data_IF_303125752937
#
_entry.id   IF_303125752937
#
_cell.length_a   1.000
_cell.length_b   1.000
_cell.length_c   1.000
_cell.angle_alpha   90.00
_cell.angle_beta   90.00
_cell.angle_gamma   90.00
#
_symmetry.space_group_name_H-M   'P 1'
#
loop_
_entity.id
_entity.type
_entity.pdbx_description
1 polymer ?
#
# COMPACT_ATOMS: atom_id res chain seq x y z
N UNK A 1 8.65 4.34 7.16
CA UNK A 1 8.54 5.72 7.09
C UNK A 1 7.62 6.09 5.91
N UNK A 2 7.10 5.33 4.97
CA UNK A 2 6.33 5.40 3.94
C UNK A 2 4.88 5.67 3.98
N UNK A 3 4.11 4.91 5.14
CA UNK A 3 3.29 4.90 5.77
C UNK A 3 2.91 6.13 6.43
N UNK A 4 4.01 6.74 7.06
CA UNK A 4 3.93 8.01 7.90
C UNK A 4 3.47 9.25 6.99
N UNK A 5 4.25 9.22 5.65
CA UNK A 5 3.73 10.56 4.62
C UNK A 5 2.41 10.10 4.32
N UNK A 6 2.22 8.75 3.74
CA UNK A 6 0.60 8.37 3.84
C UNK A 6 -0.52 9.02 4.67
N UNK A 7 -0.24 9.53 5.96
CA UNK A 7 -0.77 9.82 6.66
C UNK A 7 -1.46 11.28 6.72
N UNK A 8 -0.26 12.12 6.11
CA UNK A 8 -0.34 13.21 5.64
C UNK A 8 0.77 14.04 4.45
N UNK A 9 -0.18 13.13 3.39
CA UNK A 9 0.44 13.55 2.02
C UNK A 9 0.75 14.87 1.51
N UNK A 10 0.06 15.65 2.40
CA UNK A 10 0.91 17.15 1.77
C UNK A 10 2.03 17.44 2.54
N UNK A 11 2.39 16.91 3.36
CA UNK A 11 3.28 17.20 4.47
C UNK A 11 4.91 16.69 3.75
N UNK A 12 5.75 17.20 3.30
CA UNK A 12 6.98 17.13 3.18
C UNK A 12 8.14 16.88 3.98
N UNK A 13 7.59 17.33 5.01
CA UNK A 13 8.84 17.00 6.18
C UNK A 13 9.86 15.81 6.17
N UNK A 14 9.10 14.68 5.76
CA UNK A 14 9.92 13.49 5.71
C UNK A 14 10.51 12.69 3.76
N UNK A 15 10.43 13.71 3.19
CA UNK A 15 10.43 13.31 1.95
C UNK A 15 12.31 13.32 1.61
N UNK A 16 12.75 14.38 1.76
CA UNK A 16 14.33 14.46 1.93
C UNK A 16 14.99 13.39 2.79
N UNK A 17 14.57 12.43 3.95
CA UNK A 17 15.17 11.53 4.44
C UNK A 17 14.42 10.45 3.88
N UNK A 18 13.49 10.42 3.21
CA UNK A 18 13.20 9.25 2.71
C UNK A 18 13.90 9.16 1.08
N UNK A 19 14.14 10.04 0.67
CA UNK A 19 14.89 10.15 -0.51
C UNK A 19 16.45 9.63 -0.09
N UNK A 20 17.61 10.26 0.66
CA UNK A 20 18.63 9.67 1.12
C UNK A 20 18.56 8.56 1.66
N UNK A 21 18.05 8.55 2.43
CA UNK A 21 17.78 6.49 3.01
C UNK A 21 17.78 5.44 1.95
N UNK A 22 16.40 5.70 1.05
CA UNK A 22 15.84 4.63 -0.30
C UNK A 22 17.24 5.05 -1.29
N UNK A 23 17.82 6.32 -1.74
CA UNK A 23 18.82 5.95 -2.65
C UNK A 23 20.13 6.03 -1.65
N UNK A 24 20.39 5.61 -0.89
CA UNK A 24 21.89 4.79 -0.12
C UNK A 24 21.67 3.07 -0.31
N UNK A 25 20.27 2.70 -0.26
CA UNK A 25 19.53 1.42 -0.24
C UNK A 25 20.04 1.01 -1.29
N UNK A 26 19.19 1.62 -2.58
CA UNK A 26 19.51 1.44 -4.00
C UNK A 26 20.89 1.41 -4.63
N UNK A 27 21.77 2.28 -3.88
CA UNK A 27 22.83 2.39 -4.39
C UNK A 27 23.67 0.93 -3.84
N UNK A 28 23.49 0.28 -2.51
CA UNK A 28 24.23 -0.60 -1.80
C UNK A 28 23.77 -2.01 -2.57
N UNK A 29 22.38 -1.95 -2.73
CA UNK A 29 22.06 -3.09 -3.66
C UNK A 29 22.05 -3.56 -5.13
N UNK A 30 22.53 -2.22 -5.72
CA UNK A 30 23.65 -2.05 -7.30
C UNK A 30 24.13 -2.38 -6.55
N UNK A 31 24.72 -2.48 -6.10
CA UNK A 31 26.81 -2.71 -5.84
C UNK A 31 26.41 -4.66 -5.43
N UNK A 32 25.68 -4.88 -5.08
CA UNK A 32 25.48 -6.51 -4.57
C UNK A 32 24.52 -6.74 -5.50
N UNK A 33 23.79 -6.65 -6.74
CA UNK A 33 24.02 -7.25 -7.49
C UNK A 33 25.12 -7.59 -9.05
N UNK A 34 26.31 -6.59 -8.51
CA UNK A 34 27.67 -6.89 -8.90
C UNK A 34 28.51 -7.80 -8.53
N UNK A 35 28.20 -7.52 -7.49
CA UNK A 35 29.20 -8.67 -6.66
C UNK A 35 28.44 -10.40 -6.69
N UNK A 36 27.39 -10.60 -6.98
CA UNK A 36 26.42 -11.24 -6.49
C UNK A 36 25.62 -11.62 -7.81
N UNK A 37 25.67 -11.23 -9.10
CA UNK A 37 24.64 -11.38 -10.17
C UNK A 37 23.67 -12.34 -10.58
N UNK A 38 23.99 -13.51 -9.78
CA UNK A 38 23.37 -15.08 -9.84
C UNK A 38 22.06 -14.81 -8.51
N UNK A 39 22.17 -13.91 -7.49
CA UNK A 39 21.79 -14.07 -5.99
C UNK A 39 20.00 -13.24 -6.25
N UNK A 40 19.44 -14.20 -6.31
CA UNK A 40 17.71 -13.71 -6.45
C UNK A 40 17.51 -13.18 -5.70
N UNK A 41 18.20 -13.34 -4.25
CA UNK A 41 17.49 -11.94 -3.38
C UNK A 41 18.41 -10.67 -3.44
N UNK A 42 19.59 -10.46 -4.11
CA UNK A 42 19.77 -9.14 -4.59
C UNK A 42 19.16 -8.45 -5.57
N UNK A 43 18.73 -9.19 -6.18
CA UNK A 43 17.65 -8.39 -7.52
C UNK A 43 16.52 -8.18 -6.16
N UNK A 44 15.60 -8.84 -5.85
CA UNK A 44 14.55 -8.91 -5.35
C UNK A 44 14.62 -7.58 -4.24
N UNK A 45 15.63 -7.59 -3.77
CA UNK A 45 15.92 -6.37 -2.55
C UNK A 45 15.97 -4.90 -3.37
N UNK A 46 17.22 -5.09 -4.31
CA UNK A 46 17.38 -3.94 -5.26
C UNK A 46 15.63 -3.17 -5.68
N UNK A 47 14.97 -4.02 -6.27
CA UNK A 47 13.48 -3.70 -6.32
C UNK A 47 12.88 -2.98 -5.32
N UNK A 48 12.64 -3.82 -3.86
CA UNK A 48 12.44 -3.21 -3.17
C UNK A 48 12.91 -2.10 -2.64
N UNK A 49 14.33 -1.60 -2.88
CA UNK A 49 14.55 -0.02 -2.61
C UNK A 49 14.34 0.68 -3.37
N UNK A 50 13.85 0.82 -4.45
CA UNK A 50 12.74 1.75 -5.27
C UNK A 50 11.67 2.17 -5.10
N UNK A 51 11.21 1.13 -4.15
CA UNK A 51 9.48 0.79 -4.26
C UNK A 51 9.29 2.69 -3.26
N UNK A 52 9.66 2.88 -2.38
CA UNK A 52 9.53 3.91 -1.17
C UNK A 52 9.77 5.32 -2.26
N UNK A 53 10.60 5.51 -3.18
CA UNK A 53 11.04 6.44 -3.90
C UNK A 53 9.91 6.49 -5.37
N UNK A 54 9.23 5.30 -5.86
CA UNK A 54 8.21 5.21 -6.82
C UNK A 54 6.68 5.80 -5.92
N UNK A 55 6.39 5.34 -4.92
CA UNK A 55 5.35 5.84 -4.04
C UNK A 55 5.91 7.59 -3.52
N UNK A 56 6.96 7.92 -3.16
CA UNK A 56 7.09 9.19 -2.74
C UNK A 56 6.48 10.53 -3.89
N UNK A 57 7.34 9.47 -5.34
CA UNK A 57 7.39 10.39 -6.92
C UNK A 57 5.66 10.43 -6.84
N UNK A 58 4.88 9.27 -7.07
CA UNK A 58 3.22 9.44 -7.46
C UNK A 58 3.13 10.55 -6.76
N UNK A 59 3.21 10.25 -5.00
CA UNK A 59 2.47 11.46 -4.51
C UNK A 59 2.71 12.58 -3.97
N UNK A 60 4.10 13.11 -5.15
CA UNK A 60 4.52 14.36 -5.99
C UNK A 60 4.16 14.51 -7.11
N UNK A 61 3.77 13.69 -7.58
CA UNK A 61 2.99 14.22 -8.96
C UNK A 61 4.21 14.20 -9.85
N UNK A 62 5.43 13.41 -10.09
CA UNK A 62 6.46 13.28 -10.46
C UNK A 62 6.13 12.07 -11.52
N UNK A 63 4.92 11.67 -12.02
CA UNK A 63 5.02 10.70 -13.05
C UNK A 63 6.14 9.98 -13.82
N UNK A 64 6.93 10.86 -15.10
CA UNK A 64 7.87 9.95 -15.66
C UNK A 64 8.94 9.10 -14.66
N UNK A 65 9.30 10.06 -13.81
CA UNK A 65 10.20 9.58 -12.90
C UNK A 65 9.80 8.61 -12.14
N UNK A 66 8.42 8.42 -11.16
CA UNK A 66 8.05 7.23 -10.76
C UNK A 66 7.93 5.78 -12.24
N UNK A 67 7.82 6.43 -13.52
CA UNK A 67 7.25 5.33 -14.24
C UNK A 67 8.81 4.82 -14.77
N UNK A 68 10.09 5.53 -14.79
CA UNK A 68 11.63 5.14 -15.29
C UNK A 68 11.55 4.19 -13.38
N UNK A 69 11.44 4.67 -12.43
CA UNK A 69 11.38 3.60 -11.33
C UNK A 69 11.28 2.35 -11.23
N UNK A 70 9.83 2.52 -11.40
CA UNK A 70 9.03 1.22 -11.90
C UNK A 70 9.44 0.56 -12.84
N UNK A 71 9.84 0.68 -14.50
CA UNK A 71 10.36 -0.35 -14.93
C UNK A 71 11.90 -0.83 -14.61
N UNK A 72 12.52 -0.14 -13.43
CA UNK A 72 13.32 -0.80 -12.94
C UNK A 72 13.21 -1.51 -11.34
N UNK A 73 12.42 -1.80 -10.68
CA UNK A 73 11.70 -2.53 -10.24
C UNK A 73 11.26 -3.68 -10.58
N UNK A 74 10.32 -3.91 -12.07
CA UNK A 74 9.62 -5.10 -12.97
C UNK A 74 10.90 -5.74 -13.42
N UNK A 75 11.38 -5.05 -13.95
CA UNK A 75 13.00 -5.63 -14.44
C UNK A 75 13.93 -6.35 -12.90
N UNK A 76 14.13 -6.03 -12.39
CA UNK A 76 15.01 -6.27 -11.00
C UNK A 76 13.94 -7.43 -10.79
N UNK A 77 12.48 -7.24 -10.20
CA UNK A 77 11.82 -8.23 -10.05
C UNK A 77 11.92 -9.38 -10.82
N UNK A 78 11.73 -9.16 -12.18
CA UNK A 78 11.56 -9.94 -13.01
C UNK A 78 13.12 -11.25 -12.95
N UNK A 79 14.20 -10.54 -13.11
CA UNK A 79 15.57 -10.93 -13.15
C UNK A 79 15.60 -11.96 -11.52
N UNK A 80 15.02 -11.68 -10.75
CA UNK A 80 15.08 -12.42 -9.34
C UNK A 80 14.50 -13.49 -9.55
N UNK A 81 12.87 -13.69 -9.80
CA UNK A 81 11.78 -14.45 -9.90
C UNK A 81 12.93 -15.99 -11.17
N UNK A 82 12.97 -15.16 -12.04
CA UNK A 82 14.27 -16.47 -13.04
C UNK A 82 14.86 -16.74 -12.46
N UNK A 83 15.90 -16.27 -11.35
CA UNK A 83 16.90 -16.88 -10.79
C UNK A 83 16.12 -18.21 -9.87
N UNK A 84 15.60 -17.39 -9.07
CA UNK A 84 14.59 -18.09 -8.01
C UNK A 84 13.11 -18.11 -8.29
N UNK A 85 12.57 -19.14 -8.92
CA UNK A 85 10.96 -19.15 -8.65
C UNK A 85 10.13 -19.31 -7.33
N UNK A 86 10.93 -19.97 -6.34
CA UNK A 86 10.29 -20.11 -4.93
C UNK A 86 10.49 -19.09 -3.92
N UNK A 87 11.21 -17.86 -4.74
CA UNK A 87 10.86 -16.64 -3.57
C UNK A 87 9.87 -15.90 -4.07
N UNK A 88 9.03 -16.25 -2.87
CA UNK A 88 7.36 -16.16 -2.54
C UNK A 88 7.21 -14.92 -2.59
N UNK A 89 8.21 -13.97 -1.97
CA UNK A 89 7.38 -12.42 -1.94
C UNK A 89 8.11 -11.73 -2.84
N UNK A 90 8.72 -12.29 -3.76
CA UNK A 90 9.28 -11.61 -4.92
C UNK A 90 7.36 -11.99 -6.12
N UNK A 91 6.74 -12.47 -5.71
CA UNK A 91 5.17 -12.50 -6.78
C UNK A 91 4.79 -11.46 -6.27
N UNK A 92 4.48 -11.11 -5.17
CA UNK A 92 3.91 -9.76 -5.02
C UNK A 92 4.12 -8.44 -5.87
N UNK A 93 5.22 -7.92 -5.69
CA UNK A 93 5.09 -7.23 -6.61
C UNK A 93 4.93 -7.27 -8.42
N UNK A 94 5.27 -8.64 -9.11
CA UNK A 94 5.10 -8.71 -9.89
C UNK A 94 3.52 -9.07 -10.19
N UNK A 95 2.79 -9.73 -9.49
CA UNK A 95 1.44 -10.11 -9.13
C UNK A 95 0.73 -8.60 -9.16
N UNK A 96 1.09 -7.47 -8.42
CA UNK A 96 0.48 -5.97 -8.53
C UNK A 96 0.80 -5.28 -10.11
N UNK A 97 2.08 -5.72 -10.77
CA UNK A 97 2.14 -5.10 -11.90
C UNK A 97 0.92 -6.03 -13.25
N UNK A 98 1.00 -7.10 -13.15
CA UNK A 98 -0.18 -7.73 -14.11
C UNK A 98 -1.35 -7.52 -13.47
N UNK A 99 -1.78 -7.04 -12.58
CA UNK A 99 -3.19 -6.43 -11.55
C UNK A 99 -3.82 -5.50 -12.54
N UNK A 100 -2.94 -4.77 -12.27
CA UNK A 100 -3.03 -2.66 -12.91
C UNK A 100 -2.83 -2.85 -13.63
N UNK A 101 -2.24 -3.09 -14.63
CA UNK A 101 -1.86 -3.48 -16.19
C UNK A 101 -3.16 -3.93 -16.84
N UNK A 102 -4.07 -4.87 -16.69
CA UNK A 102 -4.76 -5.86 -16.88
C UNK A 102 -6.15 -4.39 -16.41
N UNK A 103 -6.42 -3.70 -15.16
CA UNK A 103 -7.53 -3.80 -14.68
C UNK A 103 -7.31 -1.65 -15.05
N UNK A 104 -6.33 -1.14 -15.24
CA UNK A 104 -6.06 0.47 -15.46
C UNK A 104 -6.66 0.98 -16.65
N UNK A 105 -7.63 -0.26 -17.87
CA UNK A 105 -8.31 0.73 -18.65
C UNK A 105 -9.78 1.01 -18.48
N UNK A 106 -10.05 0.43 -17.13
CA UNK A 106 -11.73 0.23 -17.13
C UNK A 106 -12.00 1.65 -15.83
N UNK A 107 -10.68 1.75 -14.99
CA UNK A 107 -11.29 2.55 -13.71
C UNK A 107 -9.88 4.02 -13.73
N UNK A 108 -9.19 4.78 -14.69
CA UNK A 108 -8.78 6.21 -14.18
C UNK A 108 -8.54 7.08 -15.47
N UNK A 109 -9.29 8.18 -15.74
CA UNK A 109 -9.04 9.38 -16.00
C UNK A 109 -7.27 9.79 -15.77
N UNK A 110 -7.01 9.40 -14.64
CA UNK A 110 -5.32 9.86 -14.11
C UNK A 110 -4.23 8.37 -14.34
N UNK A 111 -4.75 7.60 -14.51
CA UNK A 111 -3.64 6.44 -14.33
C UNK A 111 -3.42 6.13 -16.26
N UNK A 112 -3.45 7.14 -17.15
CA UNK A 112 -3.25 7.14 -18.72
C UNK A 112 -2.28 6.62 -18.77
N UNK A 113 -1.04 6.43 -18.64
CA UNK A 113 0.39 5.97 -18.60
C UNK A 113 0.71 4.36 -18.49
N UNK A 114 -0.40 3.80 -18.02
CA UNK A 114 -0.26 2.34 -18.20
C UNK A 114 -1.56 1.64 -19.04
N UNK A 115 -1.85 2.73 -19.93
CA UNK A 115 -2.73 1.91 -21.45
C UNK A 115 -1.92 1.28 -22.33
N UNK A 116 -0.11 1.89 -22.34
CA UNK A 116 0.43 1.52 -23.04
C UNK A 116 0.94 0.02 -23.33
N UNK A 117 1.15 -0.67 -21.95
CA UNK A 117 1.41 -2.03 -21.69
C UNK A 117 0.58 -3.09 -22.24
N UNK A 118 1.15 -4.00 -23.31
CA UNK A 118 0.27 -5.15 -23.17
C UNK A 118 -0.16 -6.26 -22.25
N UNK A 119 -1.15 -6.66 -22.44
CA UNK A 119 -1.30 -8.00 -21.53
C UNK A 119 -1.29 -8.00 -19.85
N UNK A 120 -2.53 -8.14 -19.62
CA UNK A 120 -2.73 -7.92 -18.32
C UNK A 120 -3.51 -9.34 -18.16
N UNK A 121 -3.27 -9.82 -16.76
CA UNK A 121 -4.32 -11.27 -16.41
C UNK A 121 -4.18 -10.91 -14.78
N UNK A 122 -5.56 -10.35 -14.61
CA UNK A 122 -6.45 -10.25 -13.63
C UNK A 122 -6.05 -11.16 -12.37
N UNK A 123 -6.57 -12.28 -13.20
CA UNK A 123 -6.67 -13.53 -12.28
C UNK A 123 -5.32 -14.13 -11.56
N UNK A 124 -4.70 -14.34 -12.54
CA UNK A 124 -2.81 -14.77 -12.78
C UNK A 124 -2.02 -13.63 -11.65
N UNK A 125 -2.66 -12.14 -11.61
CA UNK A 125 -2.17 -11.28 -10.72
C UNK A 125 -2.38 -11.29 -9.22
N UNK A 126 -3.74 -11.96 -8.89
CA UNK A 126 -4.54 -11.77 -7.86
C UNK A 126 -3.83 -13.39 -6.79
N UNK A 127 -3.61 -14.16 -7.70
CA UNK A 127 -2.77 -15.45 -7.39
C UNK A 127 -1.76 -14.82 -6.96
N UNK A 128 -0.84 -14.46 -7.29
CA UNK A 128 0.55 -14.17 -7.22
C UNK A 128 0.41 -13.32 -5.88
N UNK A 129 -0.22 -12.51 -5.97
CA UNK A 129 -0.40 -11.27 -4.28
C UNK A 129 -1.04 -12.25 -3.16
N UNK A 130 -1.94 -13.72 -3.84
CA UNK A 130 -2.50 -14.18 -2.46
C UNK A 130 -1.17 -15.25 -2.03
N UNK A 131 -0.18 -15.73 -3.53
CA UNK A 131 1.01 -16.45 -3.05
C UNK A 131 1.95 -15.48 -2.05
N UNK A 132 2.29 -14.64 -2.37
CA UNK A 132 3.31 -13.98 -1.62
C UNK A 132 2.54 -13.43 -0.33
N UNK A 133 1.17 -13.29 0.06
CA UNK A 133 0.64 -13.14 1.45
C UNK A 133 0.61 -14.31 1.66
N UNK A 134 0.03 -15.51 1.24
CA UNK A 134 -0.17 -16.35 1.88
C UNK A 134 1.69 -17.65 2.50
N UNK A 135 2.52 -17.47 2.00
CA UNK A 135 4.39 -17.80 1.63
C UNK A 135 4.90 -16.94 2.30
N UNK A 136 5.18 -16.03 1.78
CA UNK A 136 6.37 -14.88 2.08
C UNK A 136 6.49 -14.85 3.36
N UNK A 137 7.51 -14.20 3.46
CA UNK A 137 7.83 -13.67 4.71
C UNK A 137 7.71 -12.30 5.27
N UNK A 138 8.27 -11.71 4.51
CA UNK A 138 8.23 -9.95 4.10
C UNK A 138 6.97 -9.03 4.37
N UNK A 139 6.87 -9.61 3.26
CA UNK A 139 5.27 -8.97 2.46
C UNK A 139 4.22 -9.12 2.52
N UNK A 140 3.85 -9.72 3.80
CA UNK A 140 2.57 -10.08 3.88
C UNK A 140 1.23 -9.27 4.25
N UNK A 141 1.96 -8.45 5.63
CA UNK A 141 1.33 -6.94 6.11
C UNK A 141 1.04 -6.11 4.62
N UNK A 142 2.01 -5.90 3.74
CA UNK A 142 1.96 -5.14 2.59
C UNK A 142 0.82 -5.90 1.81
N UNK A 143 0.94 -7.30 1.15
CA UNK A 143 0.01 -7.58 0.72
C UNK A 143 -1.36 -7.44 1.25
N UNK A 144 -1.99 -7.90 2.68
CA UNK A 144 -3.36 -7.58 3.30
C UNK A 144 -3.22 -6.53 2.83
N UNK A 145 -2.36 -4.95 2.91
CA UNK A 145 -2.76 -3.58 2.90
C UNK A 145 -2.72 -3.27 1.11
N UNK A 146 -2.42 -4.13 -0.17
CA UNK A 146 -3.11 -4.14 -0.98
C UNK A 146 -4.32 -4.94 -1.34
N UNK A 147 -4.00 -5.82 -0.93
CA UNK A 147 -5.37 -6.63 -1.33
C UNK A 147 -6.82 -5.76 -0.77
N UNK A 148 -6.69 -5.32 0.26
CA UNK A 148 -7.93 -4.59 0.82
C UNK A 148 -8.52 -3.48 -0.23
N UNK A 149 -7.38 -2.80 -0.90
CA UNK A 149 -7.71 -2.01 -2.23
C UNK A 149 -8.54 -2.63 -3.35
N UNK A 150 -7.70 -3.78 -3.37
CA UNK A 150 -8.15 -4.33 -4.59
C UNK A 150 -9.58 -5.03 -4.36
N UNK A 151 -9.75 -5.64 -2.80
CA UNK A 151 -11.24 -5.78 -2.45
C UNK A 151 -11.92 -4.93 -2.84
N UNK A 152 -12.14 -4.06 -2.27
CA UNK A 152 -12.81 -2.80 -2.05
C UNK A 152 -13.09 -2.00 -3.86
N UNK A 153 -11.93 -1.82 -4.23
CA UNK A 153 -12.35 -0.58 -6.14
C UNK A 153 -12.77 -1.58 -7.07
N UNK A 154 -12.37 -2.91 -6.51
CA UNK A 154 -12.33 -3.77 -8.45
C UNK A 154 -12.47 -5.06 -8.24
N UNK A 155 -13.07 -5.81 -6.80
CA UNK A 155 -13.28 -7.45 -7.03
C UNK A 155 -14.83 -6.91 -6.04
N UNK A 156 -15.62 -5.96 -5.23
CA UNK A 156 -16.56 -5.38 -5.17
C UNK A 156 -16.40 -6.77 -3.54
N UNK A 157 -15.44 -6.53 -2.95
CA UNK A 157 -15.45 -8.03 -1.60
C UNK A 157 -14.92 -6.88 -0.38
N UNK A 158 -15.94 -6.13 -0.36
CA UNK A 158 -15.77 -5.19 0.64
C UNK A 158 -15.40 -6.29 2.52
N UNK A 159 -16.20 -7.45 3.00
CA UNK A 159 -16.42 -7.83 3.75
C UNK A 159 -14.63 -8.52 4.17
N UNK A 160 -14.29 -8.94 2.70
CA UNK A 160 -13.25 -9.92 2.90
C UNK A 160 -11.77 -8.38 3.29
N UNK A 161 -12.14 -7.58 2.37
CA UNK A 161 -11.94 -5.98 2.92
C UNK A 161 -11.21 -5.64 4.48
N UNK A 162 -12.38 -5.91 4.99
CA UNK A 162 -12.56 -5.51 6.78
C UNK A 162 -11.94 -6.66 7.32
N UNK A 163 -11.68 -7.82 7.08
CA UNK A 163 -10.98 -8.33 7.87
C UNK A 163 -9.65 -8.40 7.25
N UNK A 164 -8.59 -8.30 6.63
CA UNK A 164 -7.78 -7.85 6.12
C UNK A 164 -7.45 -6.46 6.98
N UNK A 165 -8.10 -5.63 6.82
CA UNK A 165 -7.49 -4.23 7.98
C UNK A 165 -8.09 -4.23 9.33
N UNK A 166 -8.81 -5.46 9.99
CA UNK A 166 -9.12 -5.60 11.08
C UNK A 166 -7.69 -6.47 11.53
N UNK A 167 -7.22 -7.51 10.72
CA UNK A 167 -5.57 -8.23 11.24
C UNK A 167 -4.47 -7.13 10.95
N UNK A 168 -4.84 -6.15 10.23
CA UNK A 168 -3.78 -5.23 10.23
C UNK A 168 -3.40 -4.19 11.57
N UNK A 169 -5.08 -3.82 11.54
CA UNK A 169 -5.02 -3.01 12.86
C UNK A 169 -5.00 -3.68 13.95
N UNK A 170 -4.88 -5.31 14.13
CA UNK A 170 -4.60 -5.66 15.75
C UNK A 170 -2.79 -5.79 15.38
N UNK A 171 -2.36 -6.32 14.50
CA UNK A 171 -0.88 -6.74 14.68
C UNK A 171 0.15 -4.77 14.26
N UNK A 172 -0.29 -3.90 14.28
CA UNK A 172 -0.37 -2.95 13.66
C UNK A 172 -0.86 -1.59 14.38
N UNK A 173 -1.00 -1.66 15.73
CA UNK A 173 -1.80 -1.07 16.87
C UNK A 173 -1.66 0.85 16.56
N UNK A 174 -0.47 1.09 16.19
CA UNK A 174 -0.02 2.05 16.51
C UNK A 174 0.07 2.93 15.10
N UNK A 175 -0.28 2.38 13.54
CA UNK A 175 -0.71 3.05 12.28
C UNK A 175 -2.24 3.12 12.39
N UNK A 176 -2.47 4.54 13.03
CA UNK A 176 -4.04 5.07 12.37
C UNK A 176 -4.54 5.00 11.07
N UNK A 177 -4.01 4.49 9.74
CA UNK A 177 -4.14 4.10 8.93
C UNK A 177 -5.46 2.88 8.99
N UNK A 178 -4.87 2.12 9.46
CA UNK A 178 -5.75 0.98 9.52
C UNK A 178 -7.81 0.98 9.93
N UNK A 179 -7.70 1.78 11.16
CA UNK A 179 -9.34 2.19 11.79
C UNK A 179 -9.47 3.29 10.94
N UNK A 180 -8.85 4.35 10.48
CA UNK A 180 -9.66 5.22 9.36
C UNK A 180 -10.08 4.57 8.31
N UNK A 181 -9.41 3.33 7.74
CA UNK A 181 -10.28 2.40 6.64
C UNK A 181 -11.76 1.48 6.80
N UNK A 182 -10.97 1.05 8.06
CA UNK A 182 -11.97 0.37 8.95
C UNK A 182 -13.77 0.98 8.82
N UNK A 183 -13.18 2.44 9.32
CA UNK A 183 -14.74 3.34 9.56
C UNK A 183 -14.94 4.05 8.49
N UNK A 184 -14.38 4.02 7.12
CA UNK A 184 -14.41 4.28 5.56
C UNK A 184 -16.07 3.19 5.47
N UNK A 185 -14.98 1.76 5.18
CA UNK A 185 -15.42 0.75 4.66
C UNK A 185 -17.05 0.39 5.56
N UNK A 186 -16.99 0.73 6.70
CA UNK A 186 -17.89 0.49 7.53
C UNK A 186 -19.56 1.90 6.82
N UNK A 187 -19.07 2.68 6.71
CA UNK A 187 -19.91 4.11 5.98
C UNK A 187 -20.27 3.68 5.02
N UNK A 188 -18.78 3.36 3.67
CA UNK A 188 -19.45 4.10 2.30
C UNK A 188 -19.76 2.94 2.19
N UNK A 189 -19.47 1.54 2.14
CA UNK A 189 -19.93 0.04 1.68
C UNK A 189 -21.00 -0.87 2.44
N UNK A 190 -21.08 -0.55 3.84
CA UNK A 190 -22.15 -1.29 4.79
C UNK A 190 -22.97 -0.03 4.84
N UNK A 191 -22.98 0.87 4.61
CA UNK A 191 -23.90 2.23 5.53
C UNK A 191 -24.53 2.20 7.03
N UNK A 192 -23.21 1.35 8.10
CA UNK A 192 -23.14 0.92 9.11
C UNK A 192 -22.27 2.33 10.28
N UNK A 193 -23.19 3.34 10.29
CA UNK A 193 -22.55 5.06 10.55
C UNK A 193 -22.46 4.34 12.10
N UNK A 194 -23.05 3.46 13.00
CA UNK A 194 -22.65 3.16 14.18
C UNK A 194 -21.56 2.53 14.53
N UNK A 195 -21.27 1.20 13.41
CA UNK A 195 -19.72 0.42 13.35
C UNK A 195 -18.66 1.54 13.00
N UNK A 196 -18.87 2.58 11.79
CA UNK A 196 -17.94 3.55 11.25
C UNK A 196 -17.77 4.58 12.56
N UNK A 197 -18.94 5.17 13.48
CA UNK A 197 -18.38 6.07 14.52
C UNK A 197 -17.50 5.31 15.32
N UNK A 198 -17.85 3.98 15.67
CA UNK A 198 -16.74 3.17 17.03
C UNK A 198 -15.25 3.01 16.65
N UNK A 199 -15.31 2.67 14.86
CA UNK A 199 -13.84 2.64 15.04
C UNK A 199 -13.21 4.16 14.96
N UNK A 200 -14.00 5.38 14.77
CA UNK A 200 -13.72 6.58 14.86
C UNK A 200 -13.10 6.98 16.80
N UNK A 201 -14.14 6.52 17.53
CA UNK A 201 -13.54 6.69 18.87
C UNK A 201 -12.76 5.61 19.49
N UNK A 202 -12.63 4.44 18.87
CA UNK A 202 -11.37 3.90 19.18
C UNK A 202 -10.08 4.41 18.83
N UNK A 203 -10.23 5.19 17.47
CA UNK A 203 -8.74 5.82 17.01
C UNK A 203 -8.34 7.32 18.18
N UNK A 204 -9.81 8.31 18.15
CA UNK A 204 -9.38 9.21 19.09
C UNK A 204 -9.06 8.37 20.53
N UNK A 205 -9.38 7.26 21.10
CA UNK A 205 -8.93 6.76 22.39
C UNK A 205 -7.19 6.43 22.39
N UNK A 206 -6.95 5.95 21.39
CA UNK A 206 -5.62 5.55 20.79
C UNK A 206 -4.64 6.70 20.93
N UNK A 207 -4.93 7.78 20.00
CA UNK A 207 -4.32 9.10 19.81
C UNK A 207 -4.73 9.66 21.43
N UNK A 208 -5.37 9.73 21.99
CA UNK A 208 -4.92 10.29 23.07
C UNK A 208 -4.60 9.45 24.09
N UNK A 209 -3.90 8.66 23.72
CA UNK A 209 -2.76 7.72 25.20
C UNK A 209 -1.88 7.66 24.07
N UNK A 210 -1.66 8.45 23.12
CA UNK A 210 -0.35 8.29 22.31
C UNK A 210 -0.02 7.17 21.74
N UNK A 211 -0.96 6.51 21.52
CA UNK A 211 -0.34 4.85 21.01
C UNK A 211 -0.87 4.65 19.51
N UNK A 212 -0.67 6.15 18.94
CA UNK A 212 -0.83 6.51 17.02
C UNK A 212 0.31 7.59 17.16
N UNK A 213 0.45 6.85 15.78
CA UNK A 213 1.77 7.86 14.97
C UNK A 213 0.90 9.45 15.09
N UNK A 214 1.79 10.23 15.34
CA UNK A 214 1.15 11.88 15.26
C UNK A 214 -0.59 11.94 15.94
N UNK A 215 -0.20 11.31 16.98
CA UNK A 215 -1.23 11.49 17.61
C UNK A 215 -2.37 12.60 17.66
N UNK A 216 -1.41 14.27 17.89
CA UNK A 216 -2.49 15.31 18.16
C UNK A 216 -3.07 15.65 16.45
N UNK A 217 -2.36 15.07 15.63
CA UNK A 217 -3.33 15.40 13.86
C UNK A 217 -3.91 14.48 13.80
N UNK A 218 -4.18 12.85 14.22
CA UNK A 218 -5.16 12.27 14.15
C UNK A 218 -6.15 12.12 15.37
N UNK A 219 -5.87 12.36 16.45
CA UNK A 219 -7.19 12.77 17.19
C UNK A 219 -8.20 14.15 16.54
N UNK A 220 -7.21 14.97 16.11
CA UNK A 220 -8.15 16.36 15.56
C UNK A 220 -8.99 15.90 14.30
N UNK A 221 -8.62 15.04 13.28
CA UNK A 221 -8.74 14.33 12.08
C UNK A 221 -10.24 13.68 12.24
N UNK A 222 -10.21 12.64 13.73
CA UNK A 222 -10.55 11.59 13.76
C UNK A 222 -11.87 12.08 14.50
N UNK A 223 -11.55 13.15 15.46
CA UNK A 223 -13.07 14.15 15.92
C UNK A 223 -13.91 14.67 14.78
N UNK A 224 -13.26 15.12 14.20
CA UNK A 224 -13.96 15.93 12.85
C UNK A 224 -15.19 15.00 12.15
N UNK A 225 -14.52 14.08 11.40
CA UNK A 225 -15.04 12.48 10.95
C UNK A 225 -16.59 12.22 11.90
N UNK A 226 -16.18 11.81 13.34
CA UNK A 226 -17.12 11.18 14.65
C UNK A 226 -18.10 12.74 14.41
N UNK A 227 -17.75 13.79 14.00
CA UNK A 227 -19.02 15.01 14.42
C UNK A 227 -20.20 14.79 13.23
N UNK A 228 -18.97 14.71 12.04
CA UNK A 228 -19.88 14.58 10.50
C UNK A 228 -20.95 13.51 10.45
N UNK A 229 -20.14 12.40 11.23
CA UNK A 229 -21.56 11.23 11.32
C UNK A 229 -22.05 11.15 12.16
N UNK A 230 -22.29 12.01 13.10
CA UNK A 230 -23.38 11.89 14.11
C UNK A 230 -24.13 12.88 13.63
N UNK A 231 -23.96 14.19 13.04
CA UNK A 231 -25.00 14.56 12.51
C UNK A 231 -25.16 14.46 11.32
N UNK A 232 -24.90 13.30 10.58
CA UNK A 232 -25.89 12.32 9.54
C UNK A 232 -26.05 11.62 10.30
N UNK A 233 -26.29 11.02 11.47
CA UNK A 233 -27.33 10.09 12.33
C UNK A 233 -28.23 10.99 12.79
N UNK A 234 -28.14 12.52 13.06
CA UNK A 234 -29.32 12.40 13.77
C UNK A 234 -30.22 13.04 12.43
N UNK A 235 -30.28 13.40 11.42
CA UNK A 235 -31.30 12.83 9.84
C UNK A 235 -31.77 12.34 9.65
N UNK A 236 -31.37 11.03 10.50
CA UNK A 236 -32.24 9.74 9.99
C UNK A 236 -32.82 9.39 11.17
#
# INVERSE_FOLDING_TARGET
MWWQILIDSGNRALDRRLIDLAGAAVAANLQWTRREPGRAEAWFYLAGSYVPLVQLRVARNERLAAARDGNKIKAALERSLQLDPSLDDAHFGIGLYRYYADVAPLYAKFLRWLLLLPGGDRVSGLREILLARDRGVLLRGQADFELHQIYLWYEGRPREALTLLESLDARYPANPIFLQRIADVHDVYFHDLNASASAWKRLIDRAREARVYDAALIEARAERKLRDLNARRAEK
#
